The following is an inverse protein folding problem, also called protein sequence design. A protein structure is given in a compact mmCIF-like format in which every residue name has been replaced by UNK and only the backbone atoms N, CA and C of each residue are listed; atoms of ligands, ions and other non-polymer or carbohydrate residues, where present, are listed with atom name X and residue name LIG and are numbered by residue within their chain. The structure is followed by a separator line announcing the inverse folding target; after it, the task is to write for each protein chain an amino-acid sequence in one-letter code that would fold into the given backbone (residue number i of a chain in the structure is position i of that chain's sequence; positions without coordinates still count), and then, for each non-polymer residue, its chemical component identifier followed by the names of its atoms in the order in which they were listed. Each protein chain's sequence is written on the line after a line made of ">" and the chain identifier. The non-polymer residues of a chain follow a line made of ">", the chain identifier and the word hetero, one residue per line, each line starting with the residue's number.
data_IF_805735798217
#
_entry.id   IF_805735798217
#
_cell.length_a   1.000
_cell.length_b   1.000
_cell.length_c   1.000
_cell.angle_alpha   90.00
_cell.angle_beta   90.00
_cell.angle_gamma   90.00
#
_symmetry.space_group_name_H-M   'P 1'
#
loop_
_entity.id
_entity.type
_entity.pdbx_description
1 polymer ?
#
# COMPACT_ATOMS: atom_id res chain seq x y z
N UNK A 1 -3.27 35.24 -12.13
CA UNK A 1 -4.63 35.53 -12.28
C UNK A 1 -5.18 33.98 -10.62
N UNK A 2 -4.94 34.41 -10.01
CA UNK A 2 -5.15 33.52 -8.71
C UNK A 2 -6.88 33.34 -8.32
N UNK A 3 -6.59 31.83 -7.94
CA UNK A 3 -8.01 31.64 -7.33
C UNK A 3 -7.42 31.03 -6.34
N UNK A 4 -8.98 32.21 -5.00
CA UNK A 4 -8.86 31.99 -3.88
C UNK A 4 -10.16 30.96 -3.51
N UNK A 5 -10.16 30.12 -2.46
CA UNK A 5 -11.19 29.31 -2.06
C UNK A 5 -11.38 29.78 -0.72
N UNK A 6 -12.98 30.22 -0.73
CA UNK A 6 -13.44 31.27 0.51
C UNK A 6 -14.35 30.11 1.30
N UNK A 7 -13.74 29.84 2.70
CA UNK A 7 -14.74 29.47 3.26
C UNK A 7 -16.05 30.17 4.41
N UNK A 8 -17.45 29.93 4.16
CA UNK A 8 -18.06 30.68 4.82
C UNK A 8 -18.22 30.21 6.85
N UNK A 9 -18.01 31.06 7.50
CA UNK A 9 -18.07 30.89 9.12
C UNK A 9 -18.90 31.23 9.54
N UNK A 10 -20.06 30.60 9.80
CA UNK A 10 -21.57 30.84 10.18
C UNK A 10 -21.57 31.25 11.78
N UNK A 11 -21.57 32.66 12.04
CA UNK A 11 -21.93 32.83 13.44
C UNK A 11 -22.92 32.80 14.28
N UNK A 12 -22.88 31.96 15.55
CA UNK A 12 -23.35 31.98 16.59
C UNK A 12 -24.04 32.72 17.50
N UNK A 13 -25.10 33.34 17.48
CA UNK A 13 -25.54 34.42 18.28
C UNK A 13 -25.89 33.83 19.40
N UNK A 14 -24.48 34.64 20.80
CA UNK A 14 -25.03 34.29 22.25
C UNK A 14 -26.27 34.74 22.79
N UNK A 15 -27.32 33.54 23.45
CA UNK A 15 -28.35 34.05 24.65
C UNK A 15 -27.86 34.32 26.00
N UNK A 16 -28.35 35.53 26.19
CA UNK A 16 -28.04 36.26 27.43
C UNK A 16 -28.68 34.90 28.39
N UNK A 17 -28.10 34.68 29.46
CA UNK A 17 -28.69 33.90 30.84
C UNK A 17 -29.19 34.87 31.69
N UNK A 18 -30.21 34.06 32.35
CA UNK A 18 -31.07 34.57 33.66
C UNK A 18 -30.08 34.73 35.07
N UNK A 19 -30.61 36.08 35.66
CA UNK A 19 -29.95 36.06 37.33
C UNK A 19 -30.05 34.93 38.01
N UNK A 20 -29.59 33.84 37.99
CA UNK A 20 -29.21 33.08 38.93
C UNK A 20 -29.37 33.18 40.59
N UNK A 21 -30.17 33.37 41.39
CA UNK A 21 -30.06 33.44 42.65
C UNK A 21 -28.93 32.23 43.72
N UNK A 22 -27.75 33.01 43.66
CA UNK A 22 -26.74 32.15 44.40
C UNK A 22 -27.39 31.34 45.77
N UNK A 23 -27.51 30.15 45.70
CA UNK A 23 -27.45 28.97 46.63
C UNK A 23 -26.37 28.73 47.40
N UNK A 24 -26.12 29.13 48.73
CA UNK A 24 -25.28 29.16 49.93
C UNK A 24 -25.14 27.49 50.40
N UNK A 25 -24.44 26.57 49.83
CA UNK A 25 -24.54 25.04 50.64
C UNK A 25 -24.00 24.88 51.44
N UNK A 26 -24.23 24.62 52.99
CA UNK A 26 -23.36 24.59 54.35
C UNK A 26 -23.23 22.88 54.54
N UNK A 27 -21.78 22.71 54.08
CA UNK A 27 -21.66 21.37 54.53
C UNK A 27 -21.14 20.92 56.19
N UNK A 28 -21.39 20.43 57.12
CA UNK A 28 -21.21 20.29 58.17
C UNK A 28 -20.99 18.92 58.46
N UNK A 29 -19.62 18.27 58.37
CA UNK A 29 -18.98 17.03 58.52
C UNK A 29 -18.50 16.66 60.26
N UNK A 30 -19.01 16.05 61.23
CA UNK A 30 -18.44 15.76 62.41
C UNK A 30 -17.95 14.09 62.51
N UNK A 31 -17.29 14.20 62.89
CA UNK A 31 -16.85 12.55 63.69
C UNK A 31 -15.67 11.99 62.36
N UNK A 32 -15.41 12.96 61.59
CA UNK A 32 -14.80 12.09 60.20
C UNK A 32 -13.19 11.53 60.49
N UNK A 33 -13.44 10.22 61.07
CA UNK A 33 -11.96 9.26 61.08
C UNK A 33 -11.66 8.72 59.34
N UNK A 34 -12.35 8.81 58.38
CA UNK A 34 -12.29 9.03 57.13
C UNK A 34 -10.77 9.86 56.03
N UNK A 35 -10.04 8.94 55.90
CA UNK A 35 -9.13 9.47 54.24
C UNK A 35 -9.43 10.49 53.43
N UNK A 36 -9.35 11.50 53.48
CA UNK A 36 -9.42 12.67 52.54
C UNK A 36 -10.93 12.47 52.03
N UNK A 37 -11.92 12.85 51.81
CA UNK A 37 -13.59 13.00 51.83
C UNK A 37 -13.49 14.01 50.31
N UNK A 38 -13.90 13.53 49.20
CA UNK A 38 -14.05 14.15 48.36
C UNK A 38 -16.01 14.94 48.02
N UNK A 39 -16.46 15.65 47.85
CA UNK A 39 -17.62 15.87 47.10
C UNK A 39 -17.95 16.10 45.68
N UNK A 40 -18.56 15.66 45.08
CA UNK A 40 -18.98 15.48 43.47
C UNK A 40 -20.43 15.95 42.90
N UNK A 41 -20.28 17.20 42.10
CA UNK A 41 -21.99 17.44 41.04
C UNK A 41 -21.90 16.44 40.08
N UNK A 42 -23.00 16.04 39.69
CA UNK A 42 -23.00 15.44 38.71
C UNK A 42 -22.42 15.78 37.74
N UNK A 43 -21.53 14.92 36.73
CA UNK A 43 -21.29 15.33 35.80
C UNK A 43 -20.01 16.71 35.60
N UNK A 44 -19.70 16.98 36.79
CA UNK A 44 -18.34 17.64 37.43
C UNK A 44 -17.21 16.93 37.92
N UNK A 45 -16.16 17.76 37.69
CA UNK A 45 -15.09 17.38 38.95
C UNK A 45 -15.44 17.55 40.20
N UNK A 46 -14.31 17.14 40.94
CA UNK A 46 -14.56 17.17 42.15
C UNK A 46 -14.68 18.78 42.74
N UNK A 47 -15.55 19.17 43.65
CA UNK A 47 -15.97 20.14 43.87
C UNK A 47 -15.51 21.23 45.48
N UNK A 48 -14.66 19.81 46.63
CA UNK A 48 -14.68 20.21 47.66
C UNK A 48 -13.66 18.86 48.39
N UNK A 49 -12.79 19.30 48.33
CA UNK A 49 -11.64 18.09 49.32
C UNK A 49 -11.88 18.54 50.69
N UNK A 50 -11.98 17.84 51.39
CA UNK A 50 -12.07 17.70 53.19
C UNK A 50 -11.02 16.96 53.03
N UNK A 51 -10.18 17.41 54.11
CA UNK A 51 -9.34 16.99 55.06
C UNK A 51 -8.91 15.50 55.44
N UNK A 52 -8.45 14.99 55.88
CA UNK A 52 -8.47 14.00 56.88
C UNK A 52 -8.58 14.08 58.55
N UNK A 53 -8.72 14.05 59.36
CA UNK A 53 -9.09 14.21 60.53
C UNK A 53 -9.40 15.77 61.16
N UNK A 54 -10.55 16.23 60.47
CA UNK A 54 -11.20 17.54 61.20
C UNK A 54 -12.36 17.23 61.66
N UNK A 55 -12.54 17.46 63.09
CA UNK A 55 -13.56 17.27 63.67
C UNK A 55 -14.20 18.22 63.86
N UNK A 56 -14.33 19.14 63.17
CA UNK A 56 -15.62 20.17 62.83
C UNK A 56 -14.98 20.72 61.65
N UNK A 57 -15.66 20.45 60.47
CA UNK A 57 -15.04 21.23 58.99
C UNK A 57 -16.71 21.62 58.86
N UNK A 58 -16.68 23.13 58.48
CA UNK A 58 -17.87 23.78 57.57
C UNK A 58 -17.21 24.34 56.75
N UNK A 59 -17.48 24.45 55.79
CA UNK A 59 -17.22 24.93 54.22
C UNK A 59 -18.49 25.40 53.76
N UNK A 60 -18.36 26.49 52.57
CA UNK A 60 -19.34 26.85 52.15
C UNK A 60 -19.15 27.35 50.36
N UNK A 61 -19.83 26.23 49.84
CA UNK A 61 -19.49 25.63 48.65
C UNK A 61 -20.78 26.58 47.26
N UNK A 62 -20.40 27.61 46.41
CA UNK A 62 -20.93 28.50 46.21
C UNK A 62 -21.77 28.11 44.97
N UNK A 63 -22.76 27.76 45.41
CA UNK A 63 -23.80 26.55 43.67
C UNK A 63 -24.19 27.39 42.83
N UNK A 64 -22.65 27.74 41.41
CA UNK A 64 -23.37 28.01 40.44
C UNK A 64 -24.37 27.33 39.44
N UNK A 65 -24.82 25.75 40.22
CA UNK A 65 -25.85 24.98 39.24
C UNK A 65 -26.62 24.75 40.63
N UNK A 66 -27.82 24.00 40.17
CA UNK A 66 -28.96 23.94 40.58
C UNK A 66 -28.56 22.18 40.87
N UNK A 67 -27.72 21.75 41.83
CA UNK A 67 -27.78 19.73 42.26
C UNK A 67 -29.05 19.44 42.40
N UNK A 68 -29.63 18.98 41.45
CA UNK A 68 -30.75 17.81 42.15
C UNK A 68 -30.22 16.54 42.41
N UNK A 69 -28.92 16.59 42.41
CA UNK A 69 -27.89 15.30 43.45
C UNK A 69 -26.78 15.50 43.52
N UNK A 70 -26.30 15.29 44.71
CA UNK A 70 -24.38 15.24 44.72
C UNK A 70 -24.24 13.95 45.27
N UNK A 71 -23.05 13.47 45.36
CA UNK A 71 -21.92 11.97 45.83
C UNK A 71 -21.11 12.65 46.34
N UNK A 72 -20.59 11.78 47.56
CA UNK A 72 -20.00 11.61 48.17
C UNK A 72 -18.81 10.57 47.96
N UNK A 73 -17.42 10.63 48.10
CA UNK A 73 -16.65 9.94 47.94
C UNK A 73 -15.38 9.76 48.93
N UNK A 74 -14.70 8.60 49.47
CA UNK A 74 -13.56 8.69 49.91
C UNK A 74 -12.70 8.40 49.05
N UNK A 75 -11.08 8.54 49.44
CA UNK A 75 -10.16 8.44 48.20
C UNK A 75 -9.33 6.88 48.49
N UNK A 76 -9.78 5.86 49.76
CA UNK A 76 -9.04 4.88 48.80
C UNK A 76 -9.80 3.59 50.35
N UNK A 77 -10.44 2.76 49.64
CA UNK A 77 -10.74 2.40 48.13
C UNK A 77 -12.06 3.52 48.11
N UNK A 78 -12.08 3.79 47.19
CA UNK A 78 -13.17 4.76 46.07
C UNK A 78 -14.82 4.50 46.39
N UNK A 79 -15.35 4.87 47.93
CA UNK A 79 -16.84 4.09 48.21
C UNK A 79 -17.59 5.45 47.79
N UNK A 80 -19.26 5.05 47.33
CA UNK A 80 -19.99 6.04 47.44
C UNK A 80 -20.31 5.95 48.15
N UNK A 81 -20.62 6.98 49.15
CA UNK A 81 -21.10 7.16 50.63
C UNK A 81 -22.46 7.08 50.69
N UNK A 82 -22.74 7.89 49.86
CA UNK A 82 -24.86 7.96 49.49
C UNK A 82 -25.42 8.93 49.08
N UNK A 83 -26.21 8.37 48.03
CA UNK A 83 -26.45 9.33 47.10
C UNK A 83 -27.69 10.29 47.14
N UNK A 84 -27.86 11.42 47.35
CA UNK A 84 -28.73 12.00 47.78
C UNK A 84 -29.63 13.08 46.79
N UNK A 85 -31.38 12.91 46.55
CA UNK A 85 -32.10 13.50 45.56
C UNK A 85 -33.34 13.62 46.82
N UNK A 86 -33.02 14.93 48.04
CA UNK A 86 -33.81 15.15 48.76
C UNK A 86 -34.43 16.32 48.43
N UNK A 87 -35.96 16.48 48.25
CA UNK A 87 -36.93 18.21 47.88
C UNK A 87 -36.75 18.58 49.10
N UNK A 88 -36.57 18.28 50.26
CA UNK A 88 -36.69 19.27 51.23
C UNK A 88 -35.70 20.13 51.41
N UNK A 89 -34.18 19.26 51.27
CA UNK A 89 -32.85 20.03 51.36
C UNK A 89 -32.88 21.63 50.87
N UNK A 90 -34.34 22.16 49.88
CA UNK A 90 -34.31 23.54 49.75
C UNK A 90 -34.65 24.66 49.89
N UNK A 91 -35.28 24.18 51.24
CA UNK A 91 -35.64 25.32 52.11
C UNK A 91 -34.60 25.81 53.41
N UNK A 92 -33.87 25.26 54.06
CA UNK A 92 -33.00 25.47 55.12
C UNK A 92 -31.65 25.82 54.56
N UNK A 93 -31.04 25.35 53.42
CA UNK A 93 -29.81 25.40 53.15
C UNK A 93 -28.28 25.25 53.46
N UNK A 94 -29.07 24.27 54.71
CA UNK A 94 -28.25 23.56 55.72
C UNK A 94 -28.07 22.06 55.61
N UNK A 95 -27.79 21.31 54.86
CA UNK A 95 -27.14 19.67 55.09
C UNK A 95 -26.37 19.36 56.18
N UNK A 96 -26.73 18.44 57.07
CA UNK A 96 -25.94 17.65 58.05
C UNK A 96 -25.80 16.28 57.55
N UNK A 97 -24.68 15.58 57.41
CA UNK A 97 -24.54 14.34 57.10
C UNK A 97 -23.67 13.95 58.61
N UNK A 98 -24.63 13.20 58.96
CA UNK A 98 -23.81 11.75 60.48
C UNK A 98 -23.35 10.21 59.93
N UNK A 99 -22.10 10.15 59.64
CA UNK A 99 -21.71 8.99 59.01
C UNK A 99 -21.11 7.94 61.11
N UNK A 100 -22.12 7.08 60.99
CA UNK A 100 -21.72 5.93 62.44
C UNK A 100 -21.26 4.68 61.89
N UNK A 101 -20.02 4.42 62.77
CA UNK A 101 -19.04 3.46 62.13
C UNK A 101 -19.78 2.20 62.92
N UNK A 102 -20.88 1.68 62.78
CA UNK A 102 -21.60 0.60 63.29
C UNK A 102 -21.87 -0.59 61.95
N UNK A 103 -22.61 0.05 60.79
CA UNK A 103 -22.94 -0.22 59.90
C UNK A 103 -22.13 -0.72 58.33
N UNK A 104 -21.12 0.36 58.57
CA UNK A 104 -20.21 0.28 57.28
C UNK A 104 -19.72 -0.47 56.46
N UNK A 105 -19.23 -1.23 57.51
CA UNK A 105 -18.44 -2.78 56.75
C UNK A 105 -19.41 -3.66 56.11
N UNK A 106 -20.27 -4.06 56.59
CA UNK A 106 -21.76 -4.44 55.62
C UNK A 106 -21.94 -3.74 54.79
N UNK A 107 -22.63 -2.90 54.97
CA UNK A 107 -23.29 -1.88 54.00
C UNK A 107 -22.27 -1.95 52.65
N UNK A 108 -20.92 -1.74 52.92
CA UNK A 108 -19.78 -1.72 51.77
C UNK A 108 -19.60 -2.61 51.07
N UNK A 109 -19.43 -4.13 51.77
CA UNK A 109 -19.87 -5.28 51.03
C UNK A 109 -20.62 -5.75 49.85
N UNK A 110 -21.64 -5.24 50.71
CA UNK A 110 -23.29 -5.38 49.95
C UNK A 110 -23.18 -4.57 48.38
N UNK A 111 -22.79 -3.27 48.87
CA UNK A 111 -22.78 -2.22 47.57
C UNK A 111 -21.47 -2.89 46.55
N UNK A 112 -20.82 -3.22 47.21
CA UNK A 112 -19.47 -3.41 46.08
C UNK A 112 -20.03 -4.47 45.31
N UNK A 113 -21.02 -5.65 46.01
CA UNK A 113 -21.16 -6.78 45.34
C UNK A 113 -22.09 -6.40 43.93
N UNK A 114 -22.79 -5.45 44.60
CA UNK A 114 -24.24 -5.23 43.40
C UNK A 114 -23.89 -3.72 42.69
N UNK A 115 -22.67 -3.33 42.68
CA UNK A 115 -22.35 -2.32 41.85
C UNK A 115 -21.12 -3.22 40.92
N UNK A 116 -20.55 -4.40 41.24
CA UNK A 116 -20.24 -5.33 40.04
C UNK A 116 -21.03 -6.10 39.53
N UNK A 117 -21.90 -6.36 40.32
CA UNK A 117 -23.10 -7.00 39.23
C UNK A 117 -23.58 -5.70 38.05
N UNK A 118 -24.31 -4.53 38.65
CA UNK A 118 -24.64 -3.73 37.87
C UNK A 118 -23.36 -3.17 36.25
N UNK A 119 -22.13 -3.23 36.82
CA UNK A 119 -21.36 -2.87 36.21
C UNK A 119 -20.97 -4.20 34.76
N UNK A 120 -20.97 -5.62 35.17
CA UNK A 120 -21.33 -6.79 34.86
C UNK A 120 -22.35 -6.65 33.25
N UNK A 121 -23.53 -6.44 33.66
CA UNK A 121 -25.18 -5.98 33.10
C UNK A 121 -24.48 -5.07 32.08
N UNK A 122 -24.56 -4.13 32.36
CA UNK A 122 -23.73 -2.66 31.20
C UNK A 122 -22.88 -3.10 30.47
N UNK A 123 -21.69 -3.61 30.90
CA UNK A 123 -20.71 -4.20 30.06
C UNK A 123 -20.96 -5.41 29.29
N UNK A 124 -22.08 -6.10 29.57
CA UNK A 124 -22.67 -7.27 29.13
C UNK A 124 -23.86 -6.59 27.69
N UNK A 125 -24.19 -5.29 27.75
CA UNK A 125 -25.02 -4.70 26.89
C UNK A 125 -24.56 -3.62 26.10
N UNK A 126 -23.72 -3.61 26.25
CA UNK A 126 -22.41 -2.55 25.55
C UNK A 126 -21.66 -3.46 24.70
N UNK A 127 -21.33 -5.06 25.06
CA UNK A 127 -20.94 -5.95 24.23
C UNK A 127 -22.47 -6.27 23.14
N UNK A 128 -23.19 -6.63 23.70
CA UNK A 128 -24.63 -6.72 22.70
C UNK A 128 -24.62 -6.03 21.44
N UNK A 129 -24.40 -4.67 21.86
CA UNK A 129 -24.57 -3.34 20.77
C UNK A 129 -23.54 -3.22 20.10
N UNK A 130 -22.51 -3.57 20.47
CA UNK A 130 -21.55 -3.27 19.91
C UNK A 130 -21.16 -4.45 18.53
N UNK A 131 -21.61 -5.90 19.16
CA UNK A 131 -21.91 -6.90 18.27
C UNK A 131 -23.14 -6.68 17.38
N UNK A 132 -24.21 -6.35 17.89
CA UNK A 132 -24.84 -5.55 16.70
C UNK A 132 -24.41 -4.74 15.53
N UNK A 133 -23.93 -3.96 15.93
CA UNK A 133 -23.43 -2.80 14.99
C UNK A 133 -22.38 -3.47 14.19
N UNK A 134 -21.47 -4.19 14.27
CA UNK A 134 -20.79 -5.55 13.73
C UNK A 134 -21.28 -5.60 12.67
N UNK A 135 -22.01 -6.80 13.07
CA UNK A 135 -23.53 -7.33 12.15
C UNK A 135 -24.05 -6.45 11.17
N UNK A 136 -24.85 -5.44 11.85
CA UNK A 136 -25.66 -4.50 11.16
C UNK A 136 -24.30 -3.72 10.09
N UNK A 137 -23.15 -3.47 9.71
CA UNK A 137 -22.05 -3.50 9.35
C UNK A 137 -21.96 -3.82 8.15
N UNK A 138 -22.33 -5.39 8.51
CA UNK A 138 -21.25 -6.59 7.90
C UNK A 138 -22.79 -7.22 6.60
N UNK A 139 -23.48 -6.61 7.10
CA UNK A 139 -25.27 -7.32 6.36
C UNK A 139 -25.18 -6.22 5.36
N UNK A 140 -24.82 -4.69 5.62
CA UNK A 140 -25.36 -3.47 4.69
C UNK A 140 -23.93 -3.51 3.78
N UNK A 141 -22.82 -4.19 4.14
CA UNK A 141 -21.36 -4.07 3.21
C UNK A 141 -21.66 -5.35 1.97
N UNK A 142 -22.52 -6.28 2.65
CA UNK A 142 -23.00 -7.63 1.98
C UNK A 142 -24.36 -7.20 0.61
N UNK A 143 -24.83 -6.55 1.35
CA UNK A 143 -26.23 -5.86 0.48
C UNK A 143 -25.41 -4.94 -1.13
N UNK A 144 -24.71 -3.89 -0.25
CA UNK A 144 -23.69 -2.74 -0.86
C UNK A 144 -22.65 -3.65 -1.87
N UNK A 145 -22.02 -4.74 -1.81
CA UNK A 145 -21.34 -5.24 -2.79
C UNK A 145 -22.77 -6.18 -3.83
N UNK A 146 -23.39 -6.64 -3.11
CA UNK A 146 -24.61 -7.30 -4.38
C UNK A 146 -24.91 -6.59 -5.31
N UNK A 147 -25.45 -4.88 -4.41
CA UNK A 147 -26.04 -3.94 -5.76
C UNK A 147 -25.01 -3.21 -6.38
N UNK A 148 -23.71 -3.63 -5.85
CA UNK A 148 -22.43 -3.05 -7.06
C UNK A 148 -22.14 -4.49 -8.15
N UNK A 149 -22.48 -5.09 -7.60
CA UNK A 149 -22.24 -6.27 -8.91
C UNK A 149 -23.54 -6.57 -9.83
N UNK A 150 -24.89 -6.44 -9.19
CA UNK A 150 -25.79 -6.70 -10.40
C UNK A 150 -25.77 -5.59 -11.05
N UNK A 151 -25.13 -3.74 -11.12
CA UNK A 151 -25.61 -2.65 -11.44
C UNK A 151 -24.19 -2.99 -12.40
N UNK A 152 -23.18 -3.86 -12.33
CA UNK A 152 -21.83 -4.12 -13.20
C UNK A 152 -22.52 -4.49 -14.17
N UNK A 153 -23.32 -5.53 -14.00
CA UNK A 153 -24.17 -7.16 -14.71
C UNK A 153 -25.08 -5.97 -15.88
N UNK A 154 -26.20 -5.38 -15.28
CA UNK A 154 -26.46 -4.67 -15.66
C UNK A 154 -25.94 -3.67 -16.72
N UNK A 155 -25.05 -2.82 -16.56
CA UNK A 155 -24.21 -2.31 -17.18
C UNK A 155 -23.54 -3.03 -18.69
N UNK A 156 -23.10 -4.21 -18.24
CA UNK A 156 -22.69 -4.86 -19.10
C UNK A 156 -23.72 -5.70 -20.28
N UNK A 157 -24.64 -5.61 -19.77
CA UNK A 157 -25.98 -6.62 -20.68
C UNK A 157 -26.54 -5.20 -21.54
N UNK A 158 -27.11 -3.84 -21.44
CA UNK A 158 -27.01 -2.44 -21.80
C UNK A 158 -25.61 -2.30 -22.38
N UNK A 159 -25.03 -2.59 -22.12
CA UNK A 159 -24.12 -2.44 -23.25
C UNK A 159 -23.48 -2.92 -24.10
N UNK A 160 -23.79 -4.39 -24.09
CA UNK A 160 -23.68 -5.54 -24.63
C UNK A 160 -23.78 -5.40 -26.37
N UNK A 161 -24.75 -5.04 -26.84
CA UNK A 161 -25.26 -4.54 -28.14
C UNK A 161 -24.12 -3.79 -28.59
N UNK A 162 -24.23 -2.63 -28.12
CA UNK A 162 -22.86 -1.42 -28.17
C UNK A 162 -21.61 -1.61 -28.89
N UNK A 163 -21.73 -2.46 -27.54
CA UNK A 163 -19.75 -3.34 -27.42
C UNK A 163 -19.79 -4.64 -28.71
N UNK A 164 -21.19 -5.08 -29.17
CA UNK A 164 -20.97 -5.92 -30.37
C UNK A 164 -21.08 -4.76 -31.47
N UNK A 165 -21.49 -4.28 -31.43
CA UNK A 165 -21.34 -2.90 -32.60
C UNK A 165 -20.14 -2.50 -33.40
N UNK A 166 -19.28 -1.67 -32.35
CA UNK A 166 -18.01 -1.67 -32.03
C UNK A 166 -17.02 -2.75 -32.45
N UNK A 167 -17.36 -3.94 -31.99
CA UNK A 167 -16.03 -4.93 -32.73
C UNK A 167 -17.23 -4.96 -34.05
N UNK A 168 -17.98 -4.99 -34.66
CA UNK A 168 -18.35 -5.24 -36.10
C UNK A 168 -17.66 -3.89 -36.78
N UNK A 169 -17.92 -3.09 -36.74
CA UNK A 169 -17.19 -1.55 -37.45
C UNK A 169 -15.67 -1.52 -36.97
N UNK A 170 -15.21 -2.28 -36.06
CA UNK A 170 -13.70 -2.50 -36.26
C UNK A 170 -13.06 -3.73 -36.95
N UNK A 171 -13.87 -4.80 -37.07
CA UNK A 171 -13.44 -5.97 -38.07
C UNK A 171 -13.47 -5.41 -39.34
N UNK A 172 -14.46 -4.80 -39.43
CA UNK A 172 -15.08 -3.68 -41.19
C UNK A 172 -13.93 -2.76 -41.32
N UNK A 173 -12.96 -2.10 -40.17
CA UNK A 173 -12.23 -0.73 -40.35
C UNK A 173 -10.92 -1.20 -40.94
N UNK A 174 -10.88 -3.11 -40.05
CA UNK A 174 -9.19 -3.21 -39.62
C UNK A 174 -9.27 -4.20 -41.45
N UNK A 175 -10.27 -4.69 -42.20
CA UNK A 175 -10.88 -5.37 -43.48
C UNK A 175 -10.33 -4.38 -44.77
N UNK A 176 -10.70 -2.94 -44.36
CA UNK A 176 -10.64 -1.86 -45.14
C UNK A 176 -8.91 -1.78 -44.93
N UNK A 177 -8.79 -1.06 -43.73
CA UNK A 177 -7.25 -0.96 -43.45
C UNK A 177 -6.04 -1.99 -43.92
N UNK A 178 -6.12 -3.09 -43.79
CA UNK A 178 -5.84 -4.32 -44.78
C UNK A 178 -5.59 -4.05 -46.04
N UNK A 179 -6.52 -4.24 -46.59
CA UNK A 179 -7.25 -4.38 -47.78
C UNK A 179 -6.16 -3.16 -48.25
N UNK A 180 -6.09 -1.62 -48.18
CA UNK A 180 -5.03 -0.60 -48.05
C UNK A 180 -3.90 -0.35 -48.16
N UNK A 181 -3.42 -1.49 -46.82
CA UNK A 181 -2.17 -1.44 -46.88
C UNK A 181 -1.66 -2.80 -47.67
N UNK A 182 -2.08 -3.82 -48.12
CA UNK A 182 -2.14 -4.59 -49.66
C UNK A 182 -1.49 -4.11 -50.40
N UNK A 183 -2.38 -2.71 -50.53
CA UNK A 183 -1.91 -2.56 -52.12
C UNK A 183 -0.65 -1.07 -51.96
N UNK A 184 -0.50 -0.81 -50.76
CA UNK A 184 0.70 0.05 -50.67
C UNK A 184 1.76 -0.76 -51.20
N UNK A 185 2.46 -0.20 -52.17
CA UNK A 185 3.78 -1.11 -52.66
C UNK A 185 5.22 -0.20 -52.18
N UNK A 186 6.16 -1.02 -50.90
CA UNK A 186 7.19 -0.25 -51.07
C UNK A 186 8.18 -0.44 -51.22
N UNK A 187 9.55 -0.51 -51.70
CA UNK A 187 11.08 -0.53 -52.19
C UNK A 187 11.89 -0.94 -50.86
N UNK A 188 12.32 -2.30 -51.09
CA UNK A 188 12.69 -2.90 -50.37
C UNK A 188 14.53 -2.45 -50.18
N UNK A 189 15.41 -1.47 -48.95
CA UNK A 189 16.60 -0.64 -49.12
C UNK A 189 17.55 -1.79 -49.77
N UNK A 190 17.89 -2.97 -49.60
CA UNK A 190 18.14 -4.30 -49.72
C UNK A 190 18.50 -4.56 -51.45
N UNK A 191 17.68 -4.92 -51.44
CA UNK A 191 17.35 -6.05 -52.97
C UNK A 191 16.63 -4.48 -54.11
N UNK A 192 16.17 -3.35 -53.54
CA UNK A 192 15.37 -2.96 -54.32
C UNK A 192 14.33 -2.94 -55.07
N UNK A 193 13.27 -4.27 -54.81
CA UNK A 193 12.22 -5.04 -55.13
C UNK A 193 10.96 -3.93 -54.20
N UNK A 194 10.18 -3.96 -54.93
CA UNK A 194 8.81 -3.49 -55.08
C UNK A 194 7.60 -4.44 -54.77
N UNK A 195 7.46 -4.45 -53.36
CA UNK A 195 7.39 -5.19 -52.53
C UNK A 195 5.58 -5.00 -51.72
N UNK A 196 4.53 -5.65 -51.77
CA UNK A 196 3.40 -5.31 -51.05
C UNK A 196 3.89 -5.11 -49.19
N UNK A 197 3.46 -4.13 -48.19
CA UNK A 197 3.47 -4.22 -47.13
C UNK A 197 3.52 -5.16 -46.27
N UNK A 198 3.07 -6.06 -46.71
CA UNK A 198 2.57 -7.72 -45.82
C UNK A 198 4.50 -8.45 -46.01
N UNK A 199 5.23 -8.07 -47.05
CA UNK A 199 6.30 -8.79 -47.01
C UNK A 199 7.48 -8.04 -46.32
N UNK A 200 7.06 -7.07 -45.57
CA UNK A 200 8.31 -6.26 -44.86
C UNK A 200 8.34 -6.67 -44.09
N UNK A 201 9.20 -6.71 -42.61
CA UNK A 201 9.54 -7.12 -41.20
C UNK A 201 10.37 -5.60 -40.67
N UNK A 202 10.27 -5.25 -39.29
CA UNK A 202 11.47 -4.79 -38.99
C UNK A 202 12.62 -5.90 -38.22
N UNK A 203 13.64 -5.54 -39.29
CA UNK A 203 14.92 -6.43 -38.50
C UNK A 203 15.06 -6.06 -37.07
N UNK A 204 15.03 -4.85 -36.28
CA UNK A 204 15.49 -4.43 -35.34
C UNK A 204 13.98 -3.97 -34.89
N UNK A 205 14.26 -4.27 -33.32
CA UNK A 205 12.88 -4.02 -32.50
C UNK A 205 13.10 -2.53 -31.98
N UNK A 206 14.06 -2.28 -32.05
CA UNK A 206 14.66 -0.83 -32.12
C UNK A 206 14.78 -1.11 -30.20
N UNK A 207 15.91 -1.27 -29.56
CA UNK A 207 16.19 -0.55 -28.59
C UNK A 207 15.32 0.59 -28.39
N UNK A 208 14.34 0.70 -27.43
CA UNK A 208 13.58 1.31 -27.28
C UNK A 208 14.25 1.66 -25.81
N UNK A 209 15.52 2.39 -26.22
CA UNK A 209 16.45 3.13 -25.04
C UNK A 209 15.75 3.59 -23.98
N UNK A 210 15.65 3.18 -22.30
CA UNK A 210 14.54 4.39 -22.23
C UNK A 210 14.89 5.33 -21.68
N UNK A 211 15.68 5.93 -22.26
CA UNK A 211 16.00 7.77 -22.34
C UNK A 211 16.30 8.21 -23.70
N UNK A 212 15.88 7.81 -24.50
CA UNK A 212 15.43 8.16 -26.54
C UNK A 212 14.13 8.77 -26.27
N UNK A 213 13.92 10.10 -26.65
CA UNK A 213 13.08 10.65 -26.48
C UNK A 213 12.31 10.12 -27.94
N UNK A 214 11.49 9.54 -27.44
CA UNK A 214 10.15 8.96 -28.61
C UNK A 214 11.09 7.92 -30.03
N UNK A 215 11.03 6.66 -29.62
CA UNK A 215 11.02 5.52 -30.52
C UNK A 215 10.17 5.40 -31.37
N UNK A 216 8.79 6.05 -31.48
CA UNK A 216 7.53 5.90 -32.04
C UNK A 216 7.61 6.09 -33.55
N UNK A 217 8.85 6.30 -34.46
CA UNK A 217 8.76 6.37 -35.73
C UNK A 217 9.66 6.03 -36.25
N UNK A 218 10.94 5.37 -36.43
CA UNK A 218 12.07 4.98 -36.33
C UNK A 218 11.22 3.69 -37.40
N UNK A 219 10.84 3.93 -38.77
CA UNK A 219 10.71 3.24 -39.87
C UNK A 219 12.39 2.70 -40.45
N UNK A 220 12.97 3.08 -39.99
CA UNK A 220 14.40 2.97 -40.20
C UNK A 220 14.74 1.62 -40.69
N UNK A 221 13.97 0.57 -40.25
CA UNK A 221 14.45 -1.18 -40.21
C UNK A 221 13.74 -1.78 -41.21
N UNK A 222 12.71 -0.77 -42.08
CA UNK A 222 11.69 -1.72 -42.71
C UNK A 222 12.73 -2.49 -44.05
N UNK A 223 12.66 -3.70 -43.78
CA UNK A 223 13.05 -4.58 -45.20
C UNK A 223 12.46 -5.75 -45.17
N UNK A 224 12.26 -6.21 -47.26
CA UNK A 224 11.42 -7.41 -47.08
C UNK A 224 12.09 -8.78 -46.46
N UNK A 225 10.87 -9.19 -46.00
CA UNK A 225 11.01 -10.53 -45.16
C UNK A 225 12.50 -11.46 -45.72
N UNK A 226 12.46 -11.52 -46.72
CA UNK A 226 13.65 -12.52 -47.31
C UNK A 226 14.66 -12.18 -47.24
N UNK A 227 15.10 -11.07 -47.54
CA UNK A 227 16.11 -10.51 -47.44
C UNK A 227 16.64 -10.01 -45.43
N UNK A 228 15.90 -9.78 -44.92
CA UNK A 228 16.07 -10.06 -43.47
C UNK A 228 16.53 -11.25 -42.65
N UNK A 229 15.85 -12.06 -43.45
CA UNK A 229 16.11 -13.84 -43.25
C UNK A 229 17.00 -14.34 -43.51
N UNK A 230 17.42 -13.48 -45.01
CA UNK A 230 19.04 -14.16 -45.64
C UNK A 230 19.72 -13.33 -44.89
N UNK A 231 20.14 -12.28 -44.35
CA UNK A 231 20.70 -11.75 -43.88
C UNK A 231 21.37 -12.02 -42.38
N UNK A 232 20.38 -12.05 -41.49
CA UNK A 232 20.41 -12.62 -39.79
C UNK A 232 20.76 -14.19 -40.01
N UNK A 233 20.50 -15.14 -41.24
CA UNK A 233 20.70 -16.98 -41.54
C UNK A 233 22.41 -16.59 -41.75
N UNK A 234 22.93 -15.79 -42.24
CA UNK A 234 24.10 -16.16 -42.85
C UNK A 234 25.25 -15.30 -41.75
N UNK A 235 24.89 -14.50 -41.09
CA UNK A 235 25.46 -13.99 -39.62
C UNK A 235 25.03 -15.22 -38.80
N UNK A 236 23.86 -16.02 -38.50
CA UNK A 236 24.12 -17.13 -37.14
C UNK A 236 24.89 -18.03 -38.38
N UNK A 237 24.93 -17.75 -39.59
CA UNK A 237 25.58 -19.37 -40.29
C UNK A 237 27.20 -19.08 -39.72
N UNK A 238 27.57 -17.78 -39.82
CA UNK A 238 28.91 -17.26 -40.18
C UNK A 238 29.64 -17.55 -38.52
N UNK A 239 28.38 -18.22 -37.51
CA UNK A 239 29.50 -17.89 -36.28
C UNK A 239 29.13 -16.49 -35.29
N UNK A 240 28.57 -15.78 -35.94
CA UNK A 240 28.58 -14.82 -35.19
C UNK A 240 27.73 -13.72 -34.16
N UNK A 241 28.40 -13.89 -33.13
CA UNK A 241 27.94 -13.37 -31.80
C UNK A 241 26.94 -12.13 -31.53
N UNK A 242 27.58 -10.86 -32.27
CA UNK A 242 26.90 -9.94 -32.32
C UNK A 242 27.45 -9.47 -33.71
N UNK A 243 25.83 -9.05 -34.44
CA UNK A 243 25.97 -8.46 -35.46
C UNK A 243 24.88 -7.55 -35.25
N UNK A 244 24.78 -6.12 -36.21
CA UNK A 244 24.08 -5.27 -36.04
C UNK A 244 22.70 -4.66 -37.75
N UNK A 245 21.92 -4.07 -37.16
CA UNK A 245 21.00 -4.01 -38.66
C UNK A 245 21.77 -3.51 -39.55
N UNK A 246 21.85 -3.61 -41.28
CA UNK A 246 22.90 -3.16 -41.96
C UNK A 246 22.32 -1.23 -42.22
N UNK A 247 21.14 -1.22 -41.72
CA UNK A 247 20.50 0.46 -42.18
C UNK A 247 20.41 1.10 -40.90
N UNK A 248 20.24 0.75 -39.27
CA UNK A 248 20.41 1.29 -38.41
C UNK A 248 21.88 1.03 -37.28
N UNK A 249 22.58 0.26 -37.60
CA UNK A 249 23.41 -0.24 -36.72
C UNK A 249 22.72 -0.47 -35.10
N UNK A 250 21.97 -1.24 -35.33
CA UNK A 250 21.62 -1.77 -33.82
C UNK A 250 21.48 -3.22 -33.78
N UNK A 251 21.50 -3.32 -32.55
CA UNK A 251 22.08 -5.02 -32.01
C UNK A 251 21.11 -5.40 -32.60
N UNK A 252 20.90 -7.13 -33.45
CA UNK A 252 19.83 -7.94 -33.18
C UNK A 252 19.78 -8.46 -32.55
N UNK A 253 18.62 -8.18 -31.38
CA UNK A 253 18.81 -9.37 -30.13
C UNK A 253 18.05 -10.69 -30.57
N UNK A 254 18.17 -11.77 -30.06
CA UNK A 254 17.47 -13.07 -30.39
C UNK A 254 15.96 -13.05 -29.92
N UNK A 255 15.40 -12.18 -29.68
CA UNK A 255 13.95 -11.91 -29.74
C UNK A 255 13.49 -11.67 -31.48
N UNK A 256 14.63 -10.96 -31.69
CA UNK A 256 14.65 -10.23 -33.53
C UNK A 256 15.08 -11.42 -34.16
N UNK A 257 15.75 -12.19 -34.32
CA UNK A 257 16.32 -13.53 -34.76
C UNK A 257 14.78 -14.08 -34.50
N UNK A 258 14.59 -15.04 -33.35
CA UNK A 258 13.18 -15.86 -33.19
C UNK A 258 12.29 -15.42 -34.40
N UNK A 259 11.80 -13.76 -34.18
CA UNK A 259 10.93 -13.17 -35.02
C UNK A 259 11.06 -13.56 -36.59
N UNK A 260 11.85 -13.34 -37.12
CA UNK A 260 12.36 -12.93 -38.48
C UNK A 260 12.44 -14.34 -39.41
N UNK A 261 13.23 -15.54 -38.44
CA UNK A 261 13.62 -16.82 -39.25
C UNK A 261 13.21 -17.27 -37.92
N UNK A 262 12.58 -17.42 -37.22
CA UNK A 262 12.19 -18.45 -36.16
C UNK A 262 13.10 -18.91 -35.18
N UNK A 263 12.31 -20.10 -33.97
CA UNK A 263 13.21 -20.51 -32.72
C UNK A 263 14.37 -20.95 -33.37
N UNK A 264 14.05 -21.97 -34.44
CA UNK A 264 15.81 -22.13 -34.45
C UNK A 264 16.92 -21.97 -35.05
N UNK A 265 16.31 -20.90 -35.74
CA UNK A 265 18.06 -19.85 -35.87
C UNK A 265 18.10 -19.07 -34.63
N UNK A 266 17.31 -19.07 -33.56
CA UNK A 266 17.83 -18.30 -32.15
C UNK A 266 18.17 -19.28 -31.57
N UNK A 267 17.70 -21.12 -31.60
CA UNK A 267 18.34 -21.65 -30.78
C UNK A 267 20.17 -22.14 -31.36
N UNK A 268 20.22 -21.69 -32.62
CA UNK A 268 21.48 -22.06 -33.58
C UNK A 268 22.71 -20.39 -33.12
N UNK A 269 21.88 -19.42 -32.90
CA UNK A 269 22.90 -18.36 -32.43
C UNK A 269 23.08 -18.33 -30.80
N UNK A 270 22.05 -19.01 -29.89
CA UNK A 270 22.81 -19.27 -29.01
C UNK A 270 23.98 -20.32 -28.92
N UNK A 271 23.76 -21.43 -29.54
CA UNK A 271 25.13 -22.73 -29.29
C UNK A 271 26.51 -21.65 -29.95
N UNK A 272 26.33 -20.79 -31.16
CA UNK A 272 27.35 -20.07 -31.53
C UNK A 272 27.85 -19.30 -30.12
N UNK A 273 27.13 -18.36 -29.90
CA UNK A 273 27.38 -17.70 -28.52
C UNK A 273 28.04 -18.34 -27.56
N UNK A 274 27.82 -19.94 -27.21
CA UNK A 274 28.22 -20.60 -26.07
C UNK A 274 29.42 -21.10 -26.42
N UNK A 275 29.88 -21.34 -27.31
CA UNK A 275 30.83 -21.85 -28.32
C UNK A 275 32.35 -21.20 -28.35
N UNK A 276 31.48 -19.52 -28.68
CA UNK A 276 32.64 -18.69 -28.67
C UNK A 276 33.01 -18.41 -26.93
N UNK A 277 32.17 -18.22 -26.79
CA UNK A 277 32.32 -17.84 -25.11
C UNK A 277 33.09 -18.99 -24.05
N UNK A 278 32.70 -19.71 -24.67
CA UNK A 278 33.42 -21.45 -23.96
C UNK A 278 34.92 -21.65 -24.56
N UNK A 279 35.42 -20.97 -25.71
CA UNK A 279 36.72 -21.00 -26.17
C UNK A 279 37.39 -20.03 -25.94
N UNK A 280 37.13 -19.02 -25.89
CA UNK A 280 37.43 -17.65 -24.65
C UNK A 280 38.24 -18.18 -23.35
N UNK A 281 36.48 -18.75 -22.59
CA UNK A 281 36.82 -19.74 -21.04
C UNK A 281 38.28 -20.34 -21.15
N UNK A 282 38.10 -21.01 -22.14
CA UNK A 282 39.00 -22.28 -22.17
C UNK A 282 40.59 -22.10 -22.56
N UNK A 283 40.97 -21.05 -23.29
CA UNK A 283 41.74 -19.95 -23.90
C UNK A 283 42.77 -19.62 -22.52
N UNK A 284 41.39 -19.31 -21.52
CA UNK A 284 41.84 -18.34 -20.47
C UNK A 284 42.18 -19.31 -19.36
N UNK A 285 41.75 -20.55 -18.89
CA UNK A 285 42.22 -21.20 -18.28
C UNK A 285 43.16 -22.29 -18.58
N UNK A 286 43.73 -22.37 -19.77
CA UNK A 286 44.95 -23.07 -20.29
C UNK A 286 45.98 -22.48 -20.20
N UNK A 287 46.00 -21.24 -19.91
CA UNK A 287 46.96 -19.74 -19.47
C UNK A 287 47.75 -19.84 -20.71
N UNK A 288 46.54 -19.24 -21.98
CA UNK A 288 46.97 -18.89 -23.11
C UNK A 288 47.33 -17.42 -23.41
N UNK A 289 46.83 -16.63 -22.08
CA UNK A 289 47.12 -15.29 -21.81
C UNK A 289 48.48 -15.13 -21.02
N UNK A 290 48.73 -13.89 -20.46
CA UNK A 290 49.83 -13.29 -19.56
C UNK A 290 49.24 -13.82 -18.26
N UNK A 291 49.99 -14.35 -17.96
CA UNK A 291 49.69 -14.93 -15.71
C UNK A 291 49.32 -13.60 -14.84
N UNK A 292 49.76 -12.54 -15.66
CA UNK A 292 49.35 -11.54 -14.67
C UNK A 292 47.70 -11.27 -15.32
N UNK A 293 47.53 -11.39 -16.29
CA UNK A 293 46.11 -10.74 -16.36
C UNK A 293 44.96 -12.05 -15.98
N UNK A 294 45.57 -13.46 -16.44
CA UNK A 294 44.36 -14.67 -15.43
C UNK A 294 44.31 -14.32 -14.10
N UNK A 295 45.63 -13.96 -13.13
CA UNK A 295 45.94 -13.94 -11.70
C UNK A 295 44.67 -12.97 -11.76
N UNK A 296 44.93 -11.73 -12.24
CA UNK A 296 43.50 -10.36 -12.14
C UNK A 296 42.31 -10.68 -12.85
N UNK A 297 42.00 -11.83 -13.70
CA UNK A 297 40.26 -12.26 -13.75
C UNK A 297 40.29 -13.10 -12.98
N UNK A 298 40.76 -14.20 -12.25
CA UNK A 298 40.65 -15.01 -11.17
C UNK A 298 40.06 -14.01 -9.95
N UNK A 299 40.50 -13.08 -9.62
CA UNK A 299 40.06 -11.96 -8.60
C UNK A 299 38.96 -11.18 -8.84
N UNK A 300 38.64 -10.79 -10.63
CA UNK A 300 37.96 -9.46 -10.66
C UNK A 300 36.97 -9.94 -11.57
N UNK A 301 36.98 -11.12 -11.91
CA UNK A 301 35.69 -11.34 -13.07
C UNK A 301 35.01 -12.91 -12.62
N UNK A 302 33.95 -13.15 -13.14
CA UNK A 302 33.27 -14.05 -13.20
C UNK A 302 32.67 -14.69 -14.63
N UNK A 303 32.21 -15.90 -15.33
CA UNK A 303 31.77 -16.58 -16.34
C UNK A 303 30.36 -16.29 -16.25
N UNK A 304 29.16 -15.89 -16.92
CA UNK A 304 27.65 -16.01 -16.85
C UNK A 304 27.56 -17.61 -16.94
N UNK A 305 26.92 -18.03 -15.98
CA UNK A 305 26.53 -19.73 -15.97
C UNK A 305 25.55 -19.88 -17.26
N UNK A 306 24.60 -18.93 -17.74
CA UNK A 306 24.07 -19.03 -18.87
C UNK A 306 24.64 -18.83 -20.31
N UNK A 307 25.61 -18.44 -20.86
CA UNK A 307 26.25 -18.01 -22.00
C UNK A 307 27.83 -17.85 -21.80
N UNK A 308 28.54 -18.35 -21.03
CA UNK A 308 30.04 -17.87 -20.53
C UNK A 308 30.65 -16.95 -20.57
N UNK A 309 30.05 -15.84 -20.82
CA UNK A 309 30.79 -14.24 -21.09
C UNK A 309 31.42 -14.12 -19.63
N UNK A 310 32.43 -13.09 -19.63
CA UNK A 310 33.13 -12.81 -18.57
C UNK A 310 32.56 -11.65 -18.19
N UNK A 311 32.50 -11.05 -16.93
CA UNK A 311 31.55 -10.50 -16.45
C UNK A 311 32.49 -9.72 -15.22
N UNK A 312 33.07 -8.70 -15.27
CA UNK A 312 33.62 -7.68 -14.33
C UNK A 312 32.87 -6.86 -13.51
N UNK A 313 32.70 -6.92 -12.36
CA UNK A 313 32.28 -6.25 -11.19
C UNK A 313 33.36 -4.86 -10.71
N UNK A 314 33.04 -4.11 -10.50
CA UNK A 314 33.85 -2.84 -10.33
C UNK A 314 33.32 -2.51 -8.32
N UNK A 315 32.21 -3.17 -7.79
CA UNK A 315 32.10 -3.54 -6.59
C UNK A 315 30.64 -3.61 -6.43
N UNK A 316 29.97 -3.55 -5.43
CA UNK A 316 28.45 -3.58 -4.87
C UNK A 316 28.07 -4.74 -4.42
N UNK A 317 26.45 -5.31 -5.52
CA UNK A 317 26.04 -6.35 -4.96
C UNK A 317 26.02 -7.80 -5.51
N UNK A 318 26.11 -8.77 -5.21
CA UNK A 318 26.22 -10.47 -5.91
C UNK A 318 25.39 -10.48 -6.30
N UNK A 319 24.01 -9.93 -6.65
CA UNK A 319 22.87 -10.41 -7.29
C UNK A 319 23.43 -9.66 -9.05
N UNK A 320 23.62 -10.48 -9.86
CA UNK A 320 24.31 -10.00 -11.38
C UNK A 320 23.06 -10.26 -12.32
N UNK A 321 22.55 -9.92 -12.95
CA UNK A 321 22.33 -10.20 -14.30
C UNK A 321 23.14 -9.78 -15.31
N UNK A 322 23.07 -10.80 -16.64
CA UNK A 322 23.86 -11.01 -17.92
C UNK A 322 23.10 -10.24 -18.73
N UNK A 323 23.77 -9.49 -20.21
CA UNK A 323 22.92 -9.41 -20.91
C UNK A 323 22.14 -10.33 -21.90
N UNK A 324 22.74 -11.66 -21.69
CA UNK A 324 21.77 -12.95 -22.31
C UNK A 324 20.35 -12.93 -21.65
N UNK A 325 20.06 -12.27 -19.94
CA UNK A 325 19.23 -12.23 -19.86
C UNK A 325 19.14 -12.97 -18.20
N UNK A 326 20.43 -13.99 -18.52
CA UNK A 326 20.45 -15.04 -17.00
C UNK A 326 20.70 -14.26 -15.89
N UNK A 327 20.01 -14.34 -13.94
CA UNK A 327 20.51 -13.80 -13.08
C UNK A 327 21.01 -14.70 -12.65
N UNK A 328 21.78 -14.23 -11.70
CA UNK A 328 23.05 -15.08 -10.86
C UNK A 328 23.69 -14.80 -10.02
N UNK A 329 23.95 -15.23 -9.08
CA UNK A 329 24.57 -15.06 -7.76
C UNK A 329 26.63 -14.71 -8.10
N UNK A 330 27.50 -13.36 -7.90
CA UNK A 330 28.60 -13.22 -7.97
C UNK A 330 29.15 -14.30 -7.60
N UNK A 331 29.01 -14.24 -6.13
CA UNK A 331 30.02 -15.37 -4.96
C UNK A 331 29.65 -17.02 -5.72
N UNK A 332 28.75 -17.43 -6.24
CA UNK A 332 28.70 -18.77 -6.43
C UNK A 332 28.97 -19.13 -8.13
N UNK A 333 29.36 -18.13 -8.61
CA UNK A 333 29.40 -18.13 -10.77
C UNK A 333 30.71 -18.48 -10.57
N UNK A 334 31.29 -19.48 -11.46
CA UNK A 334 32.44 -19.99 -12.29
C UNK A 334 33.06 -18.69 -12.39
N UNK A 335 34.63 -18.75 -11.54
CA UNK A 335 35.62 -18.67 -11.54
C UNK A 335 36.33 -18.54 -12.78
N UNK A 336 37.13 -17.87 -13.48
CA UNK A 336 37.63 -17.23 -14.84
C UNK A 336 39.28 -17.87 -14.09
N UNK A 337 40.27 -18.61 -15.11
CA UNK A 337 41.49 -19.14 -14.54
C UNK A 337 41.88 -20.18 -13.28
N UNK A 338 40.51 -20.68 -12.74
CA UNK A 338 40.68 -22.20 -12.25
C UNK A 338 40.36 -23.14 -13.68
N UNK A 339 41.87 -23.79 -13.75
CA UNK A 339 41.57 -25.01 -14.56
C UNK A 339 40.84 -26.03 -14.07
N UNK A 340 40.18 -26.34 -14.62
CA UNK A 340 39.13 -27.44 -13.94
C UNK A 340 39.48 -28.32 -13.22
#
# INVERSE_FOLDING_TARGET
>A
MGQACSWLARRVRGRRHPQFQRQVLRVRVSNAIASELWLFFNGGGPALSIPPKCENFEDVVDLAFHPDSFELYTKSPVHLVKKWSDPFAQQTGVLIVDITDGDAGKIAEDLAAATVQSHWREHRRLRRRAAAVVLQNRVARRVYRRRVAAGRVIKRELLRPWLAKRRAIHVVLQKIVRGWLQRRKFTCPICYETLARACFTNMCRANARPNMPNPTNSKHCEVCRSCARRYINVQVDDGKICFTCPLSGGIITKEDIDRVCGPAAGLKFLENRNIMHSKRLLALNAGAEDHSFTRWCEQHTRACPGCYVIIFRYAGCDHMACRCGYSFNWSTAPRVGMGA
#
